data_IF_457971394621
#
_entry.id   IF_457971394621
#
_cell.length_a   1.000
_cell.length_b   1.000
_cell.length_c   1.000
_cell.angle_alpha   90.00
_cell.angle_beta   90.00
_cell.angle_gamma   90.00
#
_symmetry.space_group_name_H-M   'P 1'
#
loop_
_entity.id
_entity.type
_entity.pdbx_description
1 polymer ?
#
# COMPACT_ATOMS: atom_id res chain seq x y z
N UNK A 1 -78.57 -6.85 12.31
CA UNK A 1 -77.76 -5.88 10.96
C UNK A 1 -76.81 -4.74 11.86
N UNK A 2 -75.74 -4.66 11.79
CA UNK A 2 -74.87 -3.18 11.73
C UNK A 2 -73.73 -3.76 11.34
N UNK A 3 -73.24 -3.22 10.12
CA UNK A 3 -72.04 -3.47 9.23
C UNK A 3 -71.03 -2.32 10.41
N UNK A 4 -69.93 -2.76 10.67
CA UNK A 4 -68.83 -2.48 11.21
C UNK A 4 -67.56 -2.43 10.27
N UNK A 5 -67.66 -1.09 10.09
CA UNK A 5 -66.23 -0.96 8.65
C UNK A 5 -65.16 -1.64 9.11
N UNK A 6 -64.02 -2.33 9.22
CA UNK A 6 -62.57 -2.03 9.38
C UNK A 6 -62.22 -1.39 8.67
N UNK A 7 -61.08 0.10 9.17
CA UNK A 7 -60.37 1.07 8.82
C UNK A 7 -58.57 0.23 8.86
N UNK A 8 -58.02 -0.33 7.66
CA UNK A 8 -57.20 -0.78 7.80
C UNK A 8 -55.91 0.37 7.78
N UNK A 9 -55.22 0.69 8.70
CA UNK A 9 -53.77 1.64 8.89
C UNK A 9 -52.98 0.79 8.13
N UNK A 10 -53.19 1.11 6.88
CA UNK A 10 -51.53 1.34 5.61
C UNK A 10 -50.75 2.31 5.75
N UNK A 11 -50.19 2.92 6.84
CA UNK A 11 -49.49 4.22 7.35
C UNK A 11 -48.28 3.84 7.40
N UNK A 12 -47.52 2.88 7.93
CA UNK A 12 -46.50 2.64 8.90
C UNK A 12 -45.25 2.22 7.96
N UNK A 13 -45.41 0.98 7.11
CA UNK A 13 -43.83 0.61 6.20
C UNK A 13 -43.58 1.55 5.67
N UNK A 14 -43.78 2.69 4.78
CA UNK A 14 -43.08 3.34 3.79
C UNK A 14 -42.00 4.15 4.41
N UNK A 15 -42.31 4.52 5.97
CA UNK A 15 -41.60 5.74 6.26
C UNK A 15 -40.28 5.27 7.20
N UNK A 16 -39.92 3.83 7.25
CA UNK A 16 -38.99 3.08 7.46
C UNK A 16 -38.26 2.75 6.47
N UNK A 17 -38.62 2.45 5.69
CA UNK A 17 -37.60 1.99 4.27
C UNK A 17 -36.73 3.07 3.73
N UNK A 18 -37.31 4.32 3.99
CA UNK A 18 -37.37 5.81 3.31
C UNK A 18 -36.01 6.31 3.77
N UNK A 19 -35.79 5.87 5.59
CA UNK A 19 -35.13 6.28 6.40
C UNK A 19 -33.51 5.39 6.15
N UNK A 20 -33.94 4.24 5.89
CA UNK A 20 -33.09 2.72 6.30
C UNK A 20 -32.14 3.74 4.96
N UNK A 21 -32.72 3.68 3.55
CA UNK A 21 -31.60 3.83 2.20
C UNK A 21 -31.39 5.15 2.56
N UNK A 22 -31.99 6.23 3.07
CA UNK A 22 -31.07 7.58 3.14
C UNK A 22 -29.72 7.77 3.84
N UNK A 23 -29.87 6.63 5.15
CA UNK A 23 -29.42 6.41 5.98
C UNK A 23 -27.71 5.75 5.46
N UNK A 24 -27.95 4.41 4.33
CA UNK A 24 -26.84 3.79 4.08
C UNK A 24 -26.16 4.94 2.64
N UNK A 25 -27.07 5.45 2.12
CA UNK A 25 -26.77 6.74 1.06
C UNK A 25 -25.98 7.67 1.58
N UNK A 26 -26.03 8.34 2.49
CA UNK A 26 -25.41 9.58 3.40
C UNK A 26 -24.10 8.45 3.79
N UNK A 27 -23.78 7.32 4.94
CA UNK A 27 -22.65 6.59 4.84
C UNK A 27 -21.44 6.26 4.03
N UNK A 28 -22.41 5.64 2.38
CA UNK A 28 -21.76 5.24 1.10
C UNK A 28 -20.99 6.98 0.94
N UNK A 29 -21.47 8.33 0.76
CA UNK A 29 -21.34 9.42 0.70
C UNK A 29 -20.53 9.71 1.46
N UNK A 30 -20.43 9.91 2.67
CA UNK A 30 -19.34 10.06 3.69
C UNK A 30 -18.01 9.33 3.71
N UNK A 31 -18.29 7.88 2.90
CA UNK A 31 -16.89 6.93 2.78
C UNK A 31 -16.29 7.56 1.52
N UNK A 32 -16.95 7.97 0.68
CA UNK A 32 -16.42 8.69 -0.77
C UNK A 32 -15.74 9.75 -0.51
N UNK A 33 -15.64 10.51 0.33
CA UNK A 33 -15.50 12.27 0.25
C UNK A 33 -14.59 12.52 0.87
N UNK A 34 -14.13 11.69 1.83
CA UNK A 34 -12.96 12.24 2.82
C UNK A 34 -11.54 11.80 2.74
N UNK A 35 -11.20 10.38 1.74
CA UNK A 35 -10.30 9.85 2.02
C UNK A 35 -9.50 9.35 0.28
N UNK A 36 -10.02 10.28 -1.02
CA UNK A 36 -9.82 8.99 -2.29
C UNK A 36 -8.37 9.44 -2.22
N UNK A 37 -7.31 8.65 -2.64
CA UNK A 37 -6.00 8.73 -3.08
C UNK A 37 -6.56 8.97 -4.70
N UNK A 38 -6.21 9.93 -5.41
CA UNK A 38 -6.86 10.15 -6.71
C UNK A 38 -4.70 9.57 -7.94
N UNK A 39 -4.76 8.69 -7.48
CA UNK A 39 -3.61 7.93 -8.83
C UNK A 39 -4.35 7.95 -10.46
N UNK A 40 -3.60 8.79 -10.47
CA UNK A 40 -4.38 8.66 -12.15
C UNK A 40 -4.59 6.82 -12.84
N UNK A 41 -5.38 6.86 -13.76
CA UNK A 41 -6.06 5.55 -14.33
C UNK A 41 -4.57 4.98 -14.75
N UNK A 42 -4.43 3.26 -14.41
CA UNK A 42 -3.25 2.61 -14.78
C UNK A 42 -1.96 2.67 -13.82
N UNK A 43 -2.10 4.01 -12.76
CA UNK A 43 -0.76 4.01 -12.08
C UNK A 43 -1.44 3.28 -10.33
N UNK A 44 0.18 3.36 -9.44
CA UNK A 44 -0.50 2.08 -8.39
C UNK A 44 0.82 3.10 -7.60
N UNK A 45 0.36 3.97 -6.60
CA UNK A 45 0.92 5.11 -6.07
C UNK A 45 1.70 4.21 -4.69
N UNK A 46 0.45 3.26 -4.19
CA UNK A 46 0.97 2.17 -2.83
C UNK A 46 0.35 1.20 -2.19
N UNK A 47 0.28 0.34 -1.51
CA UNK A 47 0.08 -1.10 -1.42
C UNK A 47 -0.95 -1.16 -2.07
N UNK A 48 -1.79 -1.85 -1.77
CA UNK A 48 -3.16 -2.11 -2.58
C UNK A 48 -4.34 -1.31 -3.02
N UNK A 49 -3.27 -0.01 -4.07
CA UNK A 49 -3.42 1.15 -5.00
C UNK A 49 -4.13 2.42 -4.10
N UNK A 50 -4.68 2.20 -3.28
CA UNK A 50 -5.88 3.37 -2.65
C UNK A 50 -6.04 2.87 -1.23
N UNK A 51 -6.61 3.86 -0.51
CA UNK A 51 -6.73 3.91 1.05
C UNK A 51 -7.61 3.04 1.30
N UNK A 52 -8.59 2.02 0.07
CA UNK A 52 -9.74 1.28 0.21
C UNK A 52 -9.03 -0.05 -0.01
N UNK A 53 -7.59 -0.35 -0.26
CA UNK A 53 -6.52 -1.24 0.02
C UNK A 53 -7.72 -2.49 -1.13
N UNK A 54 -8.19 -2.24 -1.65
CA UNK A 54 -9.33 -3.36 -2.40
C UNK A 54 -8.26 -4.08 -3.77
N UNK A 55 -6.90 -3.38 -3.86
CA UNK A 55 -6.21 -3.64 -5.00
C UNK A 55 -6.63 -4.35 -6.34
N UNK A 56 -7.68 -3.22 -6.40
CA UNK A 56 -8.60 -3.17 -7.91
C UNK A 56 -7.77 -1.90 -9.00
N UNK A 57 -7.36 -2.78 -10.35
CA UNK A 57 -7.42 -1.73 -11.17
C UNK A 57 -8.93 -1.26 -12.08
N UNK A 58 -8.84 -0.21 -12.70
CA UNK A 58 -9.77 0.27 -13.38
C UNK A 58 -9.60 -0.09 -14.76
N UNK A 59 -8.30 -0.30 -15.71
CA UNK A 59 -8.20 -0.83 -16.71
C UNK A 59 -9.00 -1.66 -17.46
N UNK A 60 -9.17 -1.89 -17.94
CA UNK A 60 -10.37 -2.74 -18.96
C UNK A 60 -9.70 -3.58 -20.35
N UNK A 61 -8.37 -3.58 -20.71
CA UNK A 61 -7.88 -3.99 -21.84
C UNK A 61 -7.29 -5.53 -21.30
N UNK A 62 -7.78 -6.20 -20.64
CA UNK A 62 -7.96 -7.55 -20.35
C UNK A 62 -8.95 -7.86 -19.24
N UNK A 63 -9.81 -8.97 -20.28
CA UNK A 63 -11.23 -9.51 -19.95
C UNK A 63 -10.94 -10.62 -20.24
N UNK A 64 -12.27 -11.44 -20.17
CA UNK A 64 -12.54 -12.93 -20.15
C UNK A 64 -12.51 -13.42 -21.47
N UNK A 65 -12.34 -12.70 -22.51
CA UNK A 65 -12.48 -12.96 -23.91
C UNK A 65 -11.11 -12.65 -24.05
N UNK A 66 -9.64 -12.36 -23.26
CA UNK A 66 -8.68 -12.07 -23.87
C UNK A 66 -7.26 -12.86 -23.20
N UNK A 67 -8.21 -12.91 -21.91
CA UNK A 67 -6.91 -13.36 -20.41
C UNK A 67 -6.08 -14.38 -20.75
N UNK A 68 -6.81 -15.70 -21.29
CA UNK A 68 -6.16 -16.78 -22.16
C UNK A 68 -4.87 -16.67 -22.99
N UNK A 69 -5.00 -15.09 -23.22
CA UNK A 69 -3.81 -15.03 -24.53
C UNK A 69 -2.46 -13.89 -24.06
N UNK A 70 -2.86 -13.99 -22.57
CA UNK A 70 -1.79 -13.12 -21.86
C UNK A 70 -0.10 -14.03 -22.50
N UNK A 71 0.85 -13.00 -22.17
CA UNK A 71 1.96 -13.42 -22.93
C UNK A 71 2.96 -13.00 -21.64
N UNK A 72 4.31 -13.58 -21.04
CA UNK A 72 5.32 -12.77 -20.37
C UNK A 72 6.09 -11.92 -21.74
N UNK A 73 6.02 -10.82 -21.52
CA UNK A 73 6.67 -9.60 -22.44
C UNK A 73 7.76 -9.40 -21.72
N UNK A 74 8.52 -9.75 -21.05
CA UNK A 74 9.85 -9.50 -19.98
C UNK A 74 9.84 -10.39 -18.65
N UNK A 75 10.72 -9.96 -18.31
CA UNK A 75 11.29 -10.92 -16.58
C UNK A 75 12.39 -9.47 -16.10
N UNK A 76 12.46 -9.65 -14.79
CA UNK A 76 13.42 -8.80 -13.86
C UNK A 76 13.75 -9.70 -12.84
N UNK A 77 14.97 -9.84 -13.08
CA UNK A 77 15.66 -10.62 -11.52
C UNK A 77 16.20 -9.98 -10.27
N UNK A 78 15.77 -9.38 -9.45
CA UNK A 78 15.69 -8.81 -8.14
C UNK A 78 17.33 -9.34 -7.35
N UNK A 79 17.57 -10.66 -7.86
CA UNK A 79 19.02 -10.92 -7.32
C UNK A 79 18.99 -11.07 -5.82
N UNK A 80 17.57 -11.60 -5.39
CA UNK A 80 17.26 -11.77 -3.77
C UNK A 80 16.18 -13.52 -4.24
N UNK A 81 16.63 -14.02 -3.01
CA UNK A 81 16.36 -15.99 -3.05
C UNK A 81 15.45 -15.77 -2.02
N UNK A 82 14.63 -14.64 -1.62
CA UNK A 82 13.23 -14.50 -0.08
C UNK A 82 12.50 -14.38 -0.83
N UNK A 83 11.17 -14.66 -0.13
CA UNK A 83 10.23 -14.42 -0.44
C UNK A 83 9.58 -12.93 -0.58
N UNK A 84 8.77 -12.81 -1.91
CA UNK A 84 8.80 -11.02 -1.74
C UNK A 84 6.79 -11.34 -1.78
N UNK A 85 6.57 -10.28 -0.86
CA UNK A 85 5.40 -10.28 -0.60
C UNK A 85 4.90 -8.85 -1.26
N UNK A 86 5.38 -8.00 -1.70
CA UNK A 86 5.34 -6.78 -1.55
C UNK A 86 4.88 -6.03 -3.10
N UNK A 87 3.86 -5.45 -3.30
CA UNK A 87 3.57 -4.67 -4.64
C UNK A 87 4.25 -4.07 -4.88
N UNK A 88 4.66 -3.76 -6.25
CA UNK A 88 5.57 -3.07 -7.29
C UNK A 88 4.36 -1.56 -7.48
N UNK A 89 5.34 -0.26 -7.21
CA UNK A 89 4.51 0.49 -7.50
C UNK A 89 4.70 1.36 -9.17
N UNK A 90 3.58 2.24 -9.61
CA UNK A 90 3.71 2.48 -10.78
C UNK A 90 3.72 3.67 -10.96
N UNK A 91 4.38 5.06 -11.11
CA UNK A 91 4.15 5.85 -10.88
C UNK A 91 4.79 6.63 -12.65
N UNK A 92 3.50 6.94 -13.56
CA UNK A 92 4.24 7.14 -14.73
C UNK A 92 4.18 6.10 -15.31
N UNK A 93 5.63 6.63 -16.20
CA UNK A 93 6.24 4.96 -17.01
C UNK A 93 7.47 4.25 -15.92
N UNK A 94 7.41 4.54 -14.75
CA UNK A 94 8.16 4.25 -13.50
C UNK A 94 8.03 3.03 -13.15
N UNK A 95 8.30 1.86 -12.89
CA UNK A 95 7.89 0.66 -11.78
C UNK A 95 8.93 0.82 -10.87
N UNK A 96 8.61 0.95 -9.57
CA UNK A 96 9.35 0.84 -8.38
C UNK A 96 9.53 -0.78 -7.79
N UNK A 97 10.24 -1.28 -7.57
CA UNK A 97 10.50 -2.90 -7.20
C UNK A 97 11.27 -2.82 -6.05
N UNK A 98 10.94 -3.64 -5.12
CA UNK A 98 11.27 -3.50 -3.71
C UNK A 98 11.72 -5.28 -3.21
N UNK A 99 12.64 -5.41 -2.46
CA UNK A 99 13.06 -7.15 -2.14
C UNK A 99 12.60 -7.15 -0.62
N UNK A 100 12.66 -8.68 -0.56
CA UNK A 100 12.95 -8.83 1.15
C UNK A 100 14.37 -8.21 1.27
N UNK A 101 14.71 -8.97 2.76
CA UNK A 101 16.36 -8.39 2.95
C UNK A 101 17.32 -8.61 2.26
N UNK A 102 17.78 -7.33 1.57
CA UNK A 102 18.20 -6.58 2.49
C UNK A 102 17.40 -5.21 1.85
N UNK A 103 16.36 -5.65 1.81
CA UNK A 103 15.24 -4.32 0.89
C UNK A 103 15.75 -3.56 0.05
N UNK A 104 16.37 -4.14 -1.27
CA UNK A 104 16.99 -3.59 -2.03
C UNK A 104 15.58 -2.73 -2.89
N UNK A 105 15.88 -1.30 -3.35
CA UNK A 105 14.78 -1.11 -4.43
C UNK A 105 15.31 -0.57 -6.01
N UNK A 106 14.29 -1.05 -7.04
CA UNK A 106 14.71 -0.30 -8.52
C UNK A 106 13.90 0.17 -8.62
N UNK A 107 14.13 1.05 -9.69
CA UNK A 107 13.67 1.85 -10.40
C UNK A 107 13.53 0.81 -12.08
N UNK A 108 12.42 1.16 -12.55
CA UNK A 108 12.16 0.21 -14.01
C UNK A 108 11.95 1.47 -15.20
N UNK A 109 12.23 1.36 -16.30
CA UNK A 109 11.43 2.03 -17.04
C UNK A 109 10.76 1.17 -17.91
N UNK A 110 9.36 1.62 -17.68
CA UNK A 110 8.21 0.78 -18.73
C UNK A 110 8.09 1.76 -20.09
N UNK A 111 8.92 2.59 -20.36
CA UNK A 111 8.71 2.96 -21.72
C UNK A 111 9.47 2.44 -22.56
N UNK A 112 10.38 1.51 -21.89
CA UNK A 112 11.16 0.64 -22.91
C UNK A 112 11.27 -0.80 -23.03
N UNK A 113 11.48 -0.98 -23.63
CA UNK A 113 11.22 -2.61 -24.05
C UNK A 113 12.59 -3.46 -23.22
N UNK A 114 12.05 -4.33 -22.05
CA UNK A 114 12.71 -5.19 -21.40
C UNK A 114 12.21 -3.95 -19.96
N UNK A 115 12.34 -3.51 -19.99
CA UNK A 115 11.79 -2.38 -18.88
C UNK A 115 13.24 -2.41 -17.94
N UNK A 116 14.55 -1.56 -18.59
CA UNK A 116 15.52 -1.45 -18.19
C UNK A 116 15.58 -0.49 -16.93
N UNK A 117 16.50 -1.36 -15.80
CA UNK A 117 16.83 -0.60 -15.00
C UNK A 117 17.65 0.69 -15.15
N UNK A 118 16.73 2.53 -14.02
CA UNK A 118 16.75 3.48 -14.55
C UNK A 118 17.98 3.32 -12.81
N UNK A 119 17.87 2.79 -11.83
CA UNK A 119 18.44 3.29 -10.50
C UNK A 119 18.10 1.82 -9.67
N UNK A 120 19.08 1.73 -9.20
CA UNK A 120 18.93 0.53 -8.03
C UNK A 120 19.00 1.40 -6.51
N UNK A 121 18.53 1.04 -5.52
CA UNK A 121 19.37 1.49 -3.54
C UNK A 121 19.67 0.34 -3.30
N UNK A 122 21.04 -0.06 -2.40
CA UNK A 122 20.91 -1.01 -1.66
C UNK A 122 21.25 -0.28 -0.44
N UNK A 123 19.52 -0.43 1.02
CA UNK A 123 20.52 0.42 1.77
C UNK A 123 21.59 -0.43 2.75
N UNK A 124 22.28 0.42 3.84
CA UNK A 124 22.98 -0.77 4.33
C UNK A 124 22.11 -1.07 5.66
N UNK A 125 22.28 -2.38 5.72
CA UNK A 125 21.55 -3.10 7.22
C UNK A 125 22.22 -4.27 7.57
N UNK A 126 22.36 -4.28 9.03
CA UNK A 126 22.89 -5.18 9.97
C UNK A 126 22.32 -6.60 9.27
N UNK A 127 22.80 -7.46 9.47
CA UNK A 127 22.61 -8.54 9.15
C UNK A 127 21.81 -9.81 10.63
N UNK A 128 22.30 -9.03 11.74
CA UNK A 128 21.88 -9.70 12.79
C UNK A 128 20.90 -9.04 13.33
N UNK A 129 19.80 -8.57 12.33
CA UNK A 129 18.67 -8.32 12.15
C UNK A 129 17.52 -9.43 11.71
N UNK A 130 18.28 -10.27 11.18
CA UNK A 130 18.13 -11.81 10.43
C UNK A 130 17.05 -12.26 11.50
N UNK A 131 17.38 -12.86 12.27
CA UNK A 131 16.78 -13.63 13.01
C UNK A 131 16.17 -13.18 14.05
N UNK A 132 15.80 -11.67 14.43
CA UNK A 132 14.87 -11.09 14.72
C UNK A 132 13.42 -11.05 14.23
N UNK A 133 13.62 -11.07 12.89
CA UNK A 133 12.53 -11.61 11.84
C UNK A 133 11.49 -12.52 12.21
N UNK A 134 10.34 -13.19 12.68
CA UNK A 134 9.63 -14.09 12.85
C UNK A 134 9.24 -14.61 11.54
N UNK A 135 8.60 -14.42 10.58
CA UNK A 135 8.31 -14.98 9.54
C UNK A 135 8.64 -14.37 8.69
N UNK A 136 10.01 -15.27 8.26
CA UNK A 136 10.78 -14.38 7.13
C UNK A 136 11.27 -13.15 7.33
N UNK A 137 12.20 -13.05 6.10
CA UNK A 137 12.37 -11.48 5.80
C UNK A 137 11.75 -10.41 4.81
N UNK A 138 10.80 -10.68 4.73
CA UNK A 138 9.76 -9.96 3.89
C UNK A 138 9.58 -8.62 3.94
N UNK A 139 9.23 -7.55 2.60
CA UNK A 139 8.99 -6.52 3.14
C UNK A 139 7.20 -6.31 2.18
N UNK A 140 6.43 -5.63 2.81
CA UNK A 140 5.02 -5.82 2.09
C UNK A 140 5.10 -4.25 1.10
N UNK A 141 5.56 -3.58 1.17
CA UNK A 141 5.84 -3.06 -0.01
C UNK A 141 6.68 -1.58 0.23
N UNK A 142 6.36 -0.63 -0.48
CA UNK A 142 7.00 1.16 -0.41
C UNK A 142 6.07 1.98 -1.03
N UNK A 143 5.72 3.16 -0.67
CA UNK A 143 4.96 4.15 -0.79
C UNK A 143 5.12 5.43 -1.56
N UNK A 144 4.72 5.70 -2.66
CA UNK A 144 5.39 7.06 -3.11
C UNK A 144 4.28 8.53 -2.56
N UNK A 145 4.90 9.82 -2.47
CA UNK A 145 4.57 11.04 -2.38
C UNK A 145 4.63 11.84 -3.23
N UNK A 146 3.64 12.47 -3.69
CA UNK A 146 3.51 13.69 -5.01
C UNK A 146 4.62 14.52 -5.15
N UNK A 147 5.61 14.50 -4.02
CA UNK A 147 6.33 15.31 -4.03
C UNK A 147 7.78 14.40 -4.57
N UNK A 148 7.65 13.51 -5.41
CA UNK A 148 9.09 12.47 -5.79
C UNK A 148 9.31 11.73 -4.83
N UNK A 149 9.14 11.46 -4.06
CA UNK A 149 9.32 10.36 -2.66
C UNK A 149 9.17 9.11 -2.90
N UNK A 150 10.18 8.20 -2.63
CA UNK A 150 9.59 6.39 -2.05
C UNK A 150 9.99 6.40 -0.69
N UNK A 151 9.11 6.14 -0.22
CA UNK A 151 8.91 5.37 1.42
C UNK A 151 9.56 3.99 1.40
N UNK A 152 10.26 3.39 2.18
CA UNK A 152 10.50 2.16 2.40
C UNK A 152 10.71 1.70 3.83
N UNK A 153 10.44 0.57 4.65
CA UNK A 153 10.32 0.52 6.15
C UNK A 153 11.56 -0.66 6.11
N UNK A 154 12.85 -0.85 6.59
CA UNK A 154 13.81 -1.82 6.52
C UNK A 154 13.89 -2.38 7.84
N UNK A 155 13.95 -3.79 7.57
CA UNK A 155 14.28 -4.97 8.76
C UNK A 155 14.98 -4.59 9.98
N UNK A 156 16.07 -3.86 9.77
CA UNK A 156 16.53 -3.26 11.28
C UNK A 156 15.63 -1.99 12.15
N UNK A 157 14.62 -1.45 11.27
CA UNK A 157 13.77 -0.47 12.23
C UNK A 157 13.91 0.92 12.11
N UNK A 158 14.36 0.95 10.48
CA UNK A 158 14.43 2.59 10.00
C UNK A 158 13.12 2.48 8.67
N UNK A 159 12.62 4.04 9.05
CA UNK A 159 11.67 4.28 7.76
C UNK A 159 12.83 5.19 6.53
N UNK A 160 13.03 4.73 5.48
CA UNK A 160 14.00 5.85 4.69
C UNK A 160 12.77 6.01 3.63
N UNK A 161 13.72 7.71 2.89
CA UNK A 161 13.21 8.14 1.90
C UNK A 161 13.88 8.16 1.12
N UNK A 162 13.84 7.88 -0.11
CA UNK A 162 14.77 8.21 -1.53
C UNK A 162 13.54 9.36 -2.24
N UNK A 163 14.92 9.94 -3.15
CA UNK A 163 14.33 10.43 -4.23
C UNK A 163 14.25 9.50 -5.49
N UNK A 164 12.59 9.66 -5.99
CA UNK A 164 11.64 8.66 -7.06
C UNK A 164 12.68 8.80 -7.96
N UNK A 165 12.96 9.86 -8.50
CA UNK A 165 13.90 10.02 -10.15
C UNK A 165 15.54 9.67 -9.89
N UNK A 166 16.35 9.95 -9.15
CA UNK A 166 17.73 9.20 -8.96
C UNK A 166 18.07 8.14 -8.13
N UNK A 167 16.98 7.44 -7.29
CA UNK A 167 16.99 6.54 -5.95
C UNK A 167 18.08 7.18 -4.79
N UNK A 168 18.57 8.84 -4.70
CA UNK A 168 19.70 8.78 -4.21
C UNK A 168 18.78 8.91 -2.55
N UNK A 169 19.08 8.98 -1.35
CA UNK A 169 18.71 8.71 0.07
C UNK A 169 18.75 10.21 0.50
N UNK A 170 17.35 10.54 1.00
CA UNK A 170 16.97 11.72 1.26
C UNK A 170 17.20 12.29 2.76
N UNK A 171 16.25 11.23 3.37
CA UNK A 171 16.73 10.73 4.92
C UNK A 171 16.30 9.80 5.23
N UNK A 172 16.50 9.33 6.81
CA UNK A 172 16.36 8.26 7.23
C UNK A 172 16.32 8.43 8.94
N UNK A 173 15.05 7.80 9.15
CA UNK A 173 14.52 7.57 10.63
C UNK A 173 14.24 6.67 11.58
N UNK A 174 15.43 6.12 12.68
CA UNK A 174 15.04 5.14 13.45
C UNK A 174 13.27 5.73 14.00
N UNK A 175 12.71 4.06 13.49
CA UNK A 175 11.37 3.65 14.56
C UNK A 175 11.25 2.34 15.34
N UNK A 176 12.51 1.62 15.16
CA UNK A 176 12.08 0.08 15.57
C UNK A 176 13.31 -0.18 15.99
N UNK A 177 13.83 -0.31 16.84
CA UNK A 177 15.07 -1.01 17.44
C UNK A 177 15.21 -2.88 17.43
N UNK A 178 15.95 -3.36 16.29
CA UNK A 178 15.29 -4.96 16.14
C UNK A 178 16.43 -5.37 17.54
N UNK A 179 17.11 -5.09 18.07
CA UNK A 179 18.11 -5.55 19.31
C UNK A 179 17.10 -5.42 20.65
N UNK A 180 16.03 -4.93 20.43
CA UNK A 180 14.94 -5.04 21.54
C UNK A 180 13.96 -5.75 21.07
N UNK A 181 13.96 -6.85 20.15
CA UNK A 181 12.76 -7.60 19.40
C UNK A 181 12.00 -7.13 18.16
N UNK A 182 11.84 -5.46 17.84
CA UNK A 182 11.40 -4.99 17.35
C UNK A 182 11.62 -5.01 16.11
N UNK A 183 11.18 -5.11 15.07
CA UNK A 183 11.46 -5.04 13.13
C UNK A 183 10.62 -4.45 12.04
N UNK A 184 10.61 -4.39 11.33
CA UNK A 184 9.62 -3.63 10.38
C UNK A 184 9.68 -3.88 8.97
N UNK A 185 8.43 -4.80 8.62
CA UNK A 185 8.17 -5.81 7.48
C UNK A 185 6.89 -4.84 6.88
N UNK A 186 6.31 -3.96 7.33
CA UNK A 186 5.18 -3.38 6.62
C UNK A 186 5.55 -2.51 5.89
N UNK A 187 4.77 -1.99 4.85
CA UNK A 187 4.71 -0.97 3.87
C UNK A 187 3.75 0.37 4.55
N UNK A 188 5.09 1.02 4.46
CA UNK A 188 4.54 2.41 4.46
C UNK A 188 3.31 3.49 4.15
N UNK A 189 2.57 4.25 4.95
CA UNK A 189 1.11 4.63 4.30
C UNK A 189 1.22 5.64 4.28
N UNK A 190 1.22 6.91 3.02
CA UNK A 190 1.38 8.23 2.91
C UNK A 190 0.06 8.62 3.17
N UNK A 191 -0.68 9.79 3.69
CA UNK A 191 -1.56 10.66 4.09
C UNK A 191 -1.16 12.48 3.61
N UNK A 192 -1.45 12.86 2.87
CA UNK A 192 -1.19 14.21 2.94
C UNK A 192 0.11 14.24 2.70
N UNK A 193 0.76 15.19 3.63
CA UNK A 193 2.25 15.20 4.10
C UNK A 193 2.87 14.39 5.12
N UNK A 194 2.06 13.37 5.58
CA UNK A 194 2.56 12.15 6.59
C UNK A 194 3.13 10.93 5.61
N UNK A 195 4.07 10.38 6.13
CA UNK A 195 4.03 9.19 5.97
C UNK A 195 4.14 8.21 7.51
N UNK A 196 3.35 7.34 7.41
CA UNK A 196 2.75 6.61 8.68
C UNK A 196 3.62 5.37 8.38
N UNK A 197 4.55 4.54 9.47
CA UNK A 197 5.23 4.08 9.71
C UNK A 197 4.64 2.95 11.01
N UNK A 198 4.55 1.90 11.27
CA UNK A 198 4.37 0.66 12.12
C UNK A 198 5.47 -0.24 12.29
N UNK A 199 5.62 -0.99 13.49
CA UNK A 199 6.71 -2.15 14.09
C UNK A 199 5.97 -3.20 14.10
N UNK A 200 6.59 -4.28 14.58
CA UNK A 200 6.07 -5.73 14.02
C UNK A 200 7.23 -5.93 15.73
N UNK A 201 6.66 -7.12 16.33
CA UNK A 201 7.84 -7.48 17.46
C UNK A 201 6.68 -7.94 18.86
N UNK A 202 5.38 -7.91 18.41
CA UNK A 202 4.64 -8.26 19.58
C UNK A 202 4.55 -9.39 19.77
N UNK A 203 5.09 -10.50 19.38
CA UNK A 203 5.04 -11.75 19.34
C UNK A 203 6.48 -11.95 20.45
N UNK A 204 7.57 -10.87 20.46
CA UNK A 204 8.18 -10.87 21.62
C UNK A 204 8.49 -9.86 22.67
N UNK A 205 7.01 -9.92 23.04
CA UNK A 205 6.45 -8.42 23.87
C UNK A 205 7.02 -7.26 23.70
N UNK A 206 7.33 -7.23 22.56
CA UNK A 206 7.63 -5.50 22.12
C UNK A 206 6.13 -4.71 22.58
N UNK A 207 5.80 -3.80 22.68
CA UNK A 207 4.39 -2.84 22.46
C UNK A 207 4.47 -2.21 21.05
N UNK A 208 3.78 -2.57 20.41
CA UNK A 208 3.64 -2.30 18.97
C UNK A 208 3.06 -0.58 19.22
N UNK A 209 3.59 0.00 17.86
CA UNK A 209 3.19 1.32 18.12
C UNK A 209 3.15 1.73 16.72
N UNK A 210 2.03 2.98 16.09
CA UNK A 210 2.20 3.95 15.13
C UNK A 210 2.98 4.82 14.87
N UNK A 211 4.01 5.52 13.96
CA UNK A 211 4.53 6.97 13.97
C UNK A 211 4.12 7.70 12.77
N UNK A 212 3.88 8.52 12.85
CA UNK A 212 3.74 9.67 11.72
C UNK A 212 5.10 10.74 11.59
N UNK A 213 5.72 10.54 10.00
CA UNK A 213 7.02 11.86 10.29
C UNK A 213 6.35 12.40 9.55
N UNK A 214 6.67 13.73 8.74
CA UNK A 214 6.88 14.62 7.70
C UNK A 214 8.04 14.22 6.58
N UNK A 215 7.13 14.03 5.59
CA UNK A 215 7.22 13.87 4.40
C UNK A 215 8.90 13.88 3.87
N UNK A 216 9.48 15.10 4.18
CA UNK A 216 10.19 16.40 4.23
C UNK A 216 11.50 15.89 5.09
N UNK A 217 11.26 15.32 6.46
CA UNK A 217 12.16 15.07 7.46
C UNK A 217 12.34 14.20 8.58
#
# INVERSE_FOLDING_TARGET
MNHVAQKVVSGGLAAGLSIAVALSASAQQARSGAWTYDAPEGEWHMTGRDYSLQRFSPLKQITTSNVAELRPVWSFSTGTLRGHEGNPLVIGNVMYVHTSFPNIVYALDLSKAGAPQIWKYVPNQSPDAIPIACCDLVNRGTAYHKSGKIFIQLLQGELLALDAKTGKELWKAKNADYKQGSTMTNAPIVIKDLVIAGISGGEFGVRGRVTAYNVND
#
